data_IF_895128688319
#
_entry.id   IF_895128688319
#
_cell.length_a   1.000
_cell.length_b   1.000
_cell.length_c   1.000
_cell.angle_alpha   90.00
_cell.angle_beta   90.00
_cell.angle_gamma   90.00
#
_symmetry.space_group_name_H-M   'P 1'
#
loop_
_entity.id
_entity.type
_entity.pdbx_description
1 polymer ?
#
# COMPACT_ATOMS: atom_id res chain seq x y z
N UNK A 1 1.13 -22.47 -15.57
CA UNK A 1 -0.39 -22.00 -15.70
C UNK A 1 -1.06 -21.24 -14.95
N UNK A 2 -1.05 -22.10 -13.92
CA UNK A 2 -2.25 -21.39 -12.84
C UNK A 2 -1.87 -20.44 -12.47
N UNK A 3 -0.15 -19.69 -12.25
CA UNK A 3 -0.45 -18.64 -11.65
C UNK A 3 -0.97 -17.42 -12.33
N UNK A 4 -1.01 -17.44 -14.35
CA UNK A 4 -0.99 -16.81 -14.85
C UNK A 4 -3.17 -15.97 -14.69
N UNK A 5 -3.50 -17.35 -14.76
CA UNK A 5 -5.06 -17.74 -14.79
C UNK A 5 -5.19 -16.76 -12.88
N UNK A 6 -4.63 -17.07 -12.69
CA UNK A 6 -4.85 -16.14 -10.77
C UNK A 6 -4.12 -15.04 -11.08
N UNK A 7 -3.35 -14.43 -11.81
CA UNK A 7 -2.84 -13.32 -11.78
C UNK A 7 -4.05 -12.62 -12.56
N UNK A 8 -4.73 -12.79 -13.74
CA UNK A 8 -5.32 -12.31 -14.64
C UNK A 8 -6.75 -11.97 -13.61
N UNK A 9 -7.66 -13.01 -12.62
CA UNK A 9 -8.32 -13.11 -11.64
C UNK A 9 -8.25 -12.36 -10.87
N UNK A 10 -7.24 -12.05 -10.09
CA UNK A 10 -6.94 -11.03 -9.35
C UNK A 10 -7.03 -9.94 -9.40
N UNK A 11 -5.89 -9.46 -10.87
CA UNK A 11 -5.70 -8.22 -11.09
C UNK A 11 -6.69 -7.13 -12.16
N UNK A 12 -6.97 -8.17 -12.76
CA UNK A 12 -8.33 -8.11 -13.99
C UNK A 12 -9.73 -7.88 -13.83
N UNK A 13 -10.14 -9.40 -13.09
CA UNK A 13 -11.60 -9.53 -13.32
C UNK A 13 -11.71 -8.90 -12.21
N UNK A 14 -11.61 -9.06 -11.42
CA UNK A 14 -11.77 -8.50 -9.80
C UNK A 14 -12.03 -7.22 -9.36
N UNK A 15 -11.28 -6.72 -9.92
CA UNK A 15 -10.90 -4.93 -9.56
C UNK A 15 -12.27 -4.14 -10.35
N UNK A 16 -13.23 -5.02 -11.51
CA UNK A 16 -14.60 -4.52 -12.12
C UNK A 16 -15.18 -4.83 -11.60
N UNK A 17 -15.19 -5.56 -10.36
CA UNK A 17 -16.29 -5.27 -9.26
C UNK A 17 -16.14 -4.29 -7.88
N UNK A 18 -14.97 -3.61 -7.94
CA UNK A 18 -14.69 -2.02 -7.16
C UNK A 18 -16.49 -1.41 -7.40
N UNK A 19 -16.51 -0.77 -8.27
CA UNK A 19 -17.93 0.42 -8.24
C UNK A 19 -19.67 -0.61 -8.50
N UNK A 20 -19.18 -1.79 -8.26
CA UNK A 20 -20.74 -2.51 -8.19
C UNK A 20 -20.91 -3.01 -6.33
N UNK A 21 -19.69 -3.08 -5.91
CA UNK A 21 -19.74 -3.01 -4.62
C UNK A 21 -19.40 -2.06 -3.96
N UNK A 22 -19.39 -0.91 -4.45
CA UNK A 22 -19.06 0.34 -3.65
C UNK A 22 -18.11 0.51 -2.66
N UNK A 23 -16.92 -0.43 -3.79
CA UNK A 23 -15.39 -0.37 -2.92
C UNK A 23 -15.33 -1.15 -1.94
N UNK A 24 -16.01 -2.18 -1.31
CA UNK A 24 -16.23 -2.86 -0.33
C UNK A 24 -15.14 -4.11 -1.00
N UNK A 25 -15.01 -4.20 -1.84
CA UNK A 25 -14.43 -5.63 -2.28
C UNK A 25 -12.92 -5.04 -2.02
N UNK A 26 -12.58 -3.71 -2.21
CA UNK A 26 -10.87 -3.38 -2.12
C UNK A 26 -10.44 -4.16 -0.67
N UNK A 27 -10.88 -4.28 0.28
CA UNK A 27 -9.71 -5.09 1.31
C UNK A 27 -9.80 -6.48 0.85
N UNK A 28 -10.37 -7.45 0.02
CA UNK A 28 -10.14 -8.77 -0.52
C UNK A 28 -9.05 -9.04 -1.51
N UNK A 29 -9.30 -7.64 -2.34
CA UNK A 29 -8.11 -7.60 -3.66
C UNK A 29 -6.83 -6.81 -3.09
N UNK A 30 -6.65 -6.41 -2.00
CA UNK A 30 -5.58 -5.91 -0.98
C UNK A 30 -4.97 -7.42 -0.72
N UNK A 31 -5.53 -8.01 0.31
CA UNK A 31 -5.06 -9.55 0.57
C UNK A 31 -5.06 -10.65 -0.08
N UNK A 32 -5.60 -10.63 -1.31
CA UNK A 32 -5.28 -11.82 -2.74
C UNK A 32 -3.94 -10.88 -3.23
N UNK A 33 -3.95 -9.81 -3.09
CA UNK A 33 -2.63 -9.36 -4.54
C UNK A 33 -1.24 -9.47 -3.51
N UNK A 34 -1.63 -8.91 -2.10
CA UNK A 34 -0.41 -9.37 -1.27
C UNK A 34 -0.10 -10.71 -1.54
N UNK A 35 -0.78 -11.73 -0.61
CA UNK A 35 -1.25 -13.08 -0.88
C UNK A 35 -0.17 -13.75 -2.19
N UNK A 36 -0.52 -13.12 -3.57
CA UNK A 36 0.10 -13.36 -4.68
C UNK A 36 1.24 -13.55 -4.78
N UNK A 37 1.54 -12.06 -4.85
CA UNK A 37 2.81 -11.73 -4.77
C UNK A 37 4.02 -12.12 -3.90
N UNK A 38 3.66 -12.79 -2.86
CA UNK A 38 4.57 -12.96 -1.65
C UNK A 38 4.46 -14.70 -2.05
N UNK A 39 3.48 -15.37 -2.48
CA UNK A 39 3.50 -16.96 -2.44
C UNK A 39 4.39 -17.06 -3.81
N UNK A 40 4.12 -16.23 -4.91
CA UNK A 40 4.87 -16.36 -6.50
C UNK A 40 6.76 -15.78 -5.74
N UNK A 41 6.94 -15.14 -5.08
CA UNK A 41 8.29 -14.81 -4.88
C UNK A 41 9.23 -15.76 -4.23
N UNK A 42 10.07 -15.74 -4.08
CA UNK A 42 11.21 -16.33 -4.13
C UNK A 42 12.87 -15.89 -3.75
N UNK A 43 13.77 -16.18 -2.95
CA UNK A 43 14.90 -16.12 -3.12
C UNK A 43 16.02 -17.59 -3.29
N UNK A 44 16.80 -17.75 -3.83
CA UNK A 44 16.52 -18.71 -4.56
C UNK A 44 16.00 -19.99 -4.39
N UNK A 45 15.94 -20.60 -4.04
CA UNK A 45 15.06 -21.87 -3.77
C UNK A 45 14.03 -21.64 -2.62
N UNK A 46 14.79 -20.68 -1.26
CA UNK A 46 13.31 -20.46 -0.43
C UNK A 46 12.19 -19.67 -0.76
N UNK A 47 10.78 -20.32 -1.00
CA UNK A 47 9.51 -19.60 -0.94
C UNK A 47 9.64 -18.62 -0.02
N UNK A 48 8.39 -17.37 -0.37
CA UNK A 48 8.12 -16.89 0.63
C UNK A 48 6.97 -17.27 1.19
N UNK A 49 6.52 -17.18 2.24
CA UNK A 49 5.68 -17.84 2.87
C UNK A 49 4.50 -16.69 3.57
N UNK A 50 3.28 -16.53 3.43
CA UNK A 50 2.24 -15.66 3.93
C UNK A 50 1.28 -16.58 4.77
N UNK A 51 1.83 -16.42 5.99
CA UNK A 51 1.20 -17.05 7.20
C UNK A 51 0.35 -16.04 8.27
N UNK A 52 -0.75 -16.56 9.10
CA UNK A 52 -1.00 -15.85 9.70
C UNK A 52 -1.92 -14.93 9.35
N UNK A 53 -2.59 -14.25 8.47
CA UNK A 53 -2.97 -13.66 8.04
C UNK A 53 -4.37 -13.77 7.51
N UNK A 54 -5.57 -13.01 8.19
CA UNK A 54 -7.13 -12.96 8.53
C UNK A 54 -7.60 -12.29 7.03
N UNK A 55 -8.33 -11.92 6.43
CA UNK A 55 -8.80 -11.11 5.63
C UNK A 55 -9.41 -10.32 6.37
N UNK A 56 -10.26 -10.94 7.29
CA UNK A 56 -10.91 -10.03 8.63
C UNK A 56 -9.47 -9.06 8.92
N UNK A 57 -8.23 -9.11 8.46
CA UNK A 57 -7.47 -7.93 9.30
C UNK A 57 -8.05 -7.15 8.12
N UNK A 58 -7.66 -6.85 6.97
CA UNK A 58 -7.75 -6.16 5.70
C UNK A 58 -9.08 -5.43 5.86
N UNK A 59 -9.80 -6.04 5.92
CA UNK A 59 -11.80 -5.58 6.38
C UNK A 59 -11.78 -4.39 7.71
N UNK A 60 -11.01 -4.91 8.98
CA UNK A 60 -10.87 -3.46 10.11
C UNK A 60 -9.98 -2.64 9.47
N UNK A 61 -8.80 -2.70 8.83
CA UNK A 61 -7.97 -1.55 8.17
C UNK A 61 -9.11 -0.35 7.55
N UNK A 62 -9.96 -1.65 6.27
CA UNK A 62 -11.01 -0.68 6.07
C UNK A 62 -12.06 0.07 6.29
N UNK A 63 -13.02 -0.55 7.14
CA UNK A 63 -13.89 -0.10 8.14
C UNK A 63 -12.84 1.02 8.99
N UNK A 64 -12.05 1.03 9.52
CA UNK A 64 -11.37 2.02 10.65
C UNK A 64 -11.26 3.36 9.28
N UNK A 65 -10.63 3.38 8.35
CA UNK A 65 -9.94 4.26 7.81
C UNK A 65 -11.66 4.73 6.85
N UNK A 66 -12.74 4.37 6.44
CA UNK A 66 -13.89 4.99 6.60
C UNK A 66 -14.61 5.42 7.70
N UNK A 67 -14.64 4.81 8.44
CA UNK A 67 -15.00 5.53 10.53
C UNK A 67 -14.29 6.89 10.49
N UNK A 68 -13.16 6.98 10.02
CA UNK A 68 -11.56 8.73 10.18
C UNK A 68 -12.41 8.99 9.17
N UNK A 69 -12.90 8.89 7.54
CA UNK A 69 -13.63 9.53 6.58
C UNK A 69 -14.80 9.99 6.91
N UNK A 70 -15.87 9.55 7.34
CA UNK A 70 -17.24 10.03 8.22
C UNK A 70 -16.79 10.91 9.16
N UNK A 71 -16.43 10.52 9.87
CA UNK A 71 -16.14 11.41 11.19
C UNK A 71 -15.50 12.78 10.49
N UNK A 72 -14.42 13.15 9.45
CA UNK A 72 -14.23 14.00 9.15
C UNK A 72 -15.12 14.94 8.03
N UNK A 73 -15.83 14.10 7.68
CA UNK A 73 -17.17 14.86 6.47
C UNK A 73 -17.92 15.12 7.97
N UNK A 74 -18.40 14.77 8.71
CA UNK A 74 -19.24 15.49 9.43
C UNK A 74 -19.23 16.74 10.48
N UNK A 75 -17.79 16.55 10.50
CA UNK A 75 -17.07 17.60 11.15
C UNK A 75 -17.03 19.08 10.48
N UNK A 76 -17.03 18.73 9.04
CA UNK A 76 -16.76 19.79 7.96
C UNK A 76 -17.90 20.27 7.45
N UNK A 77 -18.47 19.61 7.52
CA UNK A 77 -20.53 19.58 7.43
C UNK A 77 -21.08 20.41 8.16
N UNK A 78 -20.65 20.12 9.54
CA UNK A 78 -20.69 20.88 10.62
C UNK A 78 -20.51 22.40 11.11
N UNK A 79 -19.17 22.66 10.27
CA UNK A 79 -18.39 24.01 9.89
C UNK A 79 -19.19 25.07 9.06
N UNK A 80 -19.22 24.07 7.55
CA UNK A 80 -19.96 24.58 7.01
C UNK A 80 -21.62 25.28 7.48
N UNK A 81 -21.87 24.28 7.97
CA UNK A 81 -23.36 24.63 8.44
C UNK A 81 -23.89 26.25 9.72
N UNK A 82 -22.39 26.07 10.28
CA UNK A 82 -22.14 26.91 11.62
C UNK A 82 -22.14 27.66 10.91
N UNK A 83 -21.12 28.10 9.97
CA UNK A 83 -20.51 29.52 8.98
C UNK A 83 -21.75 29.67 8.63
N UNK A 84 -22.76 29.38 7.90
CA UNK A 84 -23.87 29.73 7.11
C UNK A 84 -24.86 30.26 8.22
N UNK A 85 -24.75 29.66 8.93
CA UNK A 85 -26.03 30.37 10.29
C UNK A 85 -25.33 31.75 10.67
N UNK A 86 -23.79 31.70 11.22
CA UNK A 86 -23.11 33.05 11.64
C UNK A 86 -23.29 34.15 10.21
N UNK A 87 -23.27 33.51 8.72
CA UNK A 87 -23.86 34.44 7.70
C UNK A 87 -25.15 35.11 7.70
N UNK A 88 -26.00 34.14 8.00
CA UNK A 88 -27.35 34.49 8.06
C UNK A 88 -27.40 35.70 9.39
N UNK A 89 -27.37 36.06 10.33
CA UNK A 89 -26.96 36.27 11.76
C UNK A 89 -26.83 38.03 11.54
N UNK A 90 -25.28 37.55 10.50
CA UNK A 90 -24.88 39.11 10.61
C UNK A 90 -25.42 39.57 9.29
N UNK A 91 -26.26 39.33 8.20
CA UNK A 91 -26.79 39.87 6.92
C UNK A 91 -25.69 40.43 5.75
N UNK A 92 -24.81 39.27 6.26
CA UNK A 92 -23.76 39.66 4.90
C UNK A 92 -24.27 38.87 3.41
N UNK A 93 -23.75 39.70 2.84
CA UNK A 93 -24.38 39.45 1.07
C UNK A 93 -23.46 37.96 0.98
N UNK A 94 -24.49 37.20 0.78
CA UNK A 94 -24.07 35.52 0.67
C UNK A 94 -23.46 35.28 -0.73
N UNK A 95 -23.63 36.48 -1.62
CA UNK A 95 -23.20 36.07 -3.22
C UNK A 95 -21.30 36.24 -3.24
N UNK A 96 -20.50 36.76 -2.67
CA UNK A 96 -19.37 36.97 -2.48
C UNK A 96 -18.56 35.46 -1.77
N UNK A 97 -19.75 34.76 -0.74
CA UNK A 97 -19.36 33.47 -0.20
C UNK A 97 -19.82 32.15 -1.04
N UNK A 98 -20.58 32.67 -1.84
CA UNK A 98 -21.14 30.98 -2.74
C UNK A 98 -19.96 31.05 -3.79
N UNK A 99 -19.40 31.58 -4.32
CA UNK A 99 -18.02 31.03 -5.15
C UNK A 99 -16.68 30.81 -4.97
N UNK A 100 -16.69 30.96 -3.56
CA UNK A 100 -15.42 30.48 -2.65
C UNK A 100 -15.98 28.67 -2.08
N UNK A 101 -17.08 28.52 -1.36
CA UNK A 101 -17.83 27.42 -1.34
C UNK A 101 -17.92 26.52 -2.47
N UNK A 102 -18.22 27.13 -3.20
CA UNK A 102 -18.51 25.91 -4.36
C UNK A 102 -17.24 25.32 -4.88
N UNK A 103 -15.98 25.36 -4.29
CA UNK A 103 -14.68 24.78 -4.54
C UNK A 103 -14.74 23.77 -3.30
N UNK A 104 -15.07 23.92 -2.11
CA UNK A 104 -14.85 23.59 -0.87
C UNK A 104 -15.23 21.46 -0.94
N UNK A 105 -16.13 21.06 -1.62
CA UNK A 105 -16.38 19.89 -1.73
C UNK A 105 -14.69 19.06 -2.98
N UNK A 106 -14.74 19.89 -3.68
CA UNK A 106 -13.44 19.38 -4.56
C UNK A 106 -12.02 19.33 -3.47
N UNK A 107 -11.84 20.26 -2.97
CA UNK A 107 -10.50 20.29 -1.54
C UNK A 107 -10.75 19.12 -0.60
N UNK A 108 -12.03 18.98 -0.32
CA UNK A 108 -12.51 17.85 0.86
C UNK A 108 -12.06 16.73 0.28
N UNK A 109 -12.58 16.48 -1.00
CA UNK A 109 -12.62 14.86 -1.82
C UNK A 109 -10.98 14.89 -1.52
N UNK A 110 -9.90 15.76 -2.68
CA UNK A 110 -8.77 15.93 -2.74
C UNK A 110 -8.05 15.96 -1.18
N UNK A 111 -8.29 16.29 -0.35
CA UNK A 111 -8.11 16.00 1.15
C UNK A 111 -8.29 14.88 1.44
N UNK A 112 -9.72 14.29 1.39
CA UNK A 112 -9.88 12.77 1.85
C UNK A 112 -9.17 11.39 1.39
N UNK A 113 -8.94 11.56 -0.18
CA UNK A 113 -7.72 11.39 -1.05
C UNK A 113 -6.44 11.09 -0.43
N UNK A 114 -5.83 11.94 -0.52
CA UNK A 114 -4.48 12.65 0.50
C UNK A 114 -4.38 11.96 1.93
N UNK A 115 -5.43 11.26 2.48
CA UNK A 115 -5.81 10.74 4.04
C UNK A 115 -5.82 9.46 3.78
N UNK A 116 -6.90 8.72 3.37
CA UNK A 116 -7.22 7.35 3.07
C UNK A 116 -6.15 6.68 2.38
N UNK A 117 -5.68 7.21 1.18
CA UNK A 117 -5.13 5.98 -0.02
C UNK A 117 -3.61 5.28 0.90
N UNK A 118 -3.06 6.82 1.37
CA UNK A 118 -1.57 6.32 2.10
C UNK A 118 -1.96 5.81 3.43
N UNK A 119 -2.75 6.25 4.05
CA UNK A 119 -3.27 5.49 5.61
C UNK A 119 -3.77 4.47 5.33
N UNK A 120 -4.41 3.53 4.62
CA UNK A 120 -5.17 2.40 4.39
C UNK A 120 -4.16 1.50 3.77
N UNK A 121 -2.79 2.07 3.00
CA UNK A 121 -1.52 1.01 2.72
C UNK A 121 -0.88 0.94 4.01
N UNK A 122 -0.58 2.27 4.50
CA UNK A 122 0.09 1.47 5.71
C UNK A 122 -0.27 0.22 6.51
N UNK A 123 -1.67 0.31 6.88
CA UNK A 123 -2.62 -0.66 7.60
C UNK A 123 -2.40 -1.66 7.03
N UNK A 124 -2.84 -1.54 5.68
CA UNK A 124 -2.31 -3.20 4.75
C UNK A 124 -0.88 -3.64 4.77
N UNK A 125 -0.47 -2.56 4.51
CA UNK A 125 1.53 -2.61 4.37
C UNK A 125 1.92 -3.93 5.83
N UNK A 126 1.49 -3.04 7.16
CA UNK A 126 2.00 -3.82 8.29
C UNK A 126 1.14 -5.31 8.47
N UNK A 127 -0.05 -5.34 8.10
CA UNK A 127 -0.79 -6.53 8.26
C UNK A 127 0.58 -7.39 7.40
N UNK A 128 0.30 -7.16 6.06
CA UNK A 128 1.44 -7.87 5.19
C UNK A 128 2.49 -8.49 5.52
N UNK A 129 3.57 -7.34 5.72
CA UNK A 129 4.67 -7.79 6.32
C UNK A 129 4.81 -8.32 7.47
N UNK A 130 4.04 -7.80 8.41
CA UNK A 130 4.41 -8.46 9.74
C UNK A 130 3.48 -10.20 9.57
N UNK A 131 2.77 -10.70 8.24
CA UNK A 131 2.64 -11.98 8.50
C UNK A 131 3.13 -12.78 7.17
N UNK A 132 4.27 -12.17 6.59
CA UNK A 132 5.24 -12.74 6.11
C UNK A 132 6.29 -13.05 6.44
N UNK A 133 6.34 -14.66 5.99
CA UNK A 133 7.76 -14.98 6.24
C UNK A 133 8.92 -15.93 5.33
N UNK A 134 10.06 -15.80 5.75
CA UNK A 134 11.05 -16.08 4.34
C UNK A 134 11.88 -17.19 5.46
N UNK A 135 11.40 -19.05 5.15
CA UNK A 135 11.76 -19.89 6.04
C UNK A 135 11.46 -19.59 7.78
N UNK A 136 12.75 -19.53 8.94
CA UNK A 136 12.46 -19.03 9.66
C UNK A 136 12.93 -17.62 10.07
N UNK A 137 12.89 -16.62 9.26
CA UNK A 137 13.13 -15.22 9.15
C UNK A 137 12.14 -14.52 8.67
N UNK A 138 11.17 -13.64 9.88
CA UNK A 138 10.25 -12.69 9.82
C UNK A 138 10.58 -11.63 9.83
N UNK A 139 9.43 -10.86 9.29
CA UNK A 139 9.48 -9.56 8.80
C UNK A 139 8.90 -8.27 9.80
N UNK A 140 9.00 -7.78 10.36
CA UNK A 140 8.63 -6.51 10.95
C UNK A 140 8.08 -5.43 10.36
N UNK A 141 6.93 -4.57 10.62
CA UNK A 141 6.48 -3.58 10.02
C UNK A 141 5.96 -2.55 10.82
N UNK A 142 7.03 -1.35 11.48
CA UNK A 142 6.06 -0.36 12.33
C UNK A 142 5.92 0.89 11.82
N UNK A 143 5.24 1.01 10.90
CA UNK A 143 5.06 2.12 9.89
C UNK A 143 3.58 2.53 10.92
N UNK A 144 3.85 3.93 11.19
CA UNK A 144 2.88 4.46 11.60
C UNK A 144 2.19 5.65 10.86
N UNK A 145 0.64 5.10 10.86
CA UNK A 145 -0.53 6.20 10.04
C UNK A 145 0.19 7.22 9.56
N UNK A 146 -0.28 8.10 10.92
CA UNK A 146 -0.48 9.12 10.56
C UNK A 146 1.02 10.42 10.25
N UNK A 147 2.36 9.47 10.67
CA UNK A 147 3.45 9.95 10.09
C UNK A 147 3.54 10.18 8.49
N UNK A 148 3.01 8.76 7.87
CA UNK A 148 3.09 8.77 6.45
C UNK A 148 1.38 9.48 5.80
N UNK A 149 0.33 9.70 6.45
CA UNK A 149 -0.53 10.91 5.82
C UNK A 149 0.61 12.14 5.91
N UNK A 150 0.84 12.05 7.01
CA UNK A 150 1.49 14.11 6.93
C UNK A 150 2.74 14.19 6.48
N UNK A 151 3.72 13.49 6.08
CA UNK A 151 4.83 13.33 4.71
C UNK A 151 3.87 13.42 3.39
N UNK A 152 2.60 12.51 3.21
CA UNK A 152 1.92 12.67 1.76
C UNK A 152 1.49 13.91 2.00
N UNK A 153 0.50 14.20 2.60
CA UNK A 153 0.28 15.77 3.00
C UNK A 153 1.36 16.28 2.96
N UNK A 154 2.36 16.84 3.60
CA UNK A 154 3.46 18.02 3.38
C UNK A 154 3.91 17.78 2.02
N UNK A 155 4.55 16.63 1.52
CA UNK A 155 4.71 16.42 0.08
C UNK A 155 4.01 16.81 -1.49
N UNK A 156 2.59 16.99 -0.88
CA UNK A 156 1.56 17.55 -1.74
C UNK A 156 1.72 18.83 -1.63
N UNK A 157 1.89 19.24 -0.93
CA UNK A 157 2.21 21.26 -0.49
C UNK A 157 3.25 21.33 -1.43
N UNK A 158 4.41 20.72 -0.83
CA UNK A 158 5.94 20.85 -1.55
C UNK A 158 5.74 20.85 -2.92
N UNK A 159 5.42 20.08 -3.66
CA UNK A 159 5.01 19.54 -5.04
C UNK A 159 4.05 20.97 -5.50
N UNK A 160 3.39 21.39 -5.39
CA UNK A 160 2.42 21.96 -5.63
C UNK A 160 3.61 23.54 -5.37
N UNK A 161 3.58 23.66 -4.49
CA UNK A 161 4.40 24.86 -4.70
C UNK A 161 5.90 24.80 -5.38
N UNK A 162 6.07 24.34 -5.73
CA UNK A 162 7.43 23.47 -6.67
C UNK A 162 7.14 24.03 -7.87
N UNK A 163 5.57 23.85 -9.03
CA UNK A 163 5.11 23.20 -9.64
C UNK A 163 5.69 22.50 -10.52
N UNK A 164 6.06 20.98 -9.11
CA UNK A 164 6.34 19.65 -9.64
C UNK A 164 7.54 19.39 -9.53
N UNK A 165 8.65 20.19 -9.19
CA UNK A 165 9.87 19.89 -9.09
C UNK A 165 10.81 19.33 -7.84
N UNK A 166 9.66 19.08 -6.81
CA UNK A 166 10.19 18.64 -5.69
C UNK A 166 9.74 16.99 -5.35
N UNK A 167 9.45 16.99 -6.23
CA UNK A 167 8.36 15.22 -6.96
C UNK A 167 9.64 14.67 -6.80
N UNK A 168 11.17 14.06 -7.49
CA UNK A 168 11.72 13.39 -6.52
C UNK A 168 12.43 13.19 -5.49
N UNK A 169 12.67 14.34 -4.82
CA UNK A 169 12.45 15.00 -3.25
C UNK A 169 11.24 14.08 -2.43
N UNK A 170 10.10 13.97 -3.09
CA UNK A 170 8.75 13.58 -2.39
C UNK A 170 8.90 12.32 -2.06
N UNK A 171 9.31 11.62 -3.07
CA UNK A 171 9.36 10.28 -3.53
C UNK A 171 10.84 9.22 -2.69
N UNK A 172 11.75 10.18 -2.30
CA UNK A 172 12.85 9.71 -2.08
C UNK A 172 12.53 9.80 -0.39
N UNK A 173 11.90 10.65 0.39
CA UNK A 173 11.35 11.03 1.62
C UNK A 173 10.10 9.60 2.06
N UNK A 174 9.32 9.45 1.26
CA UNK A 174 8.66 8.25 1.35
C UNK A 174 9.28 7.43 1.38
N UNK A 175 9.93 6.55 0.63
CA UNK A 175 10.63 5.56 0.57
C UNK A 175 11.83 5.56 1.07
N UNK A 176 12.48 6.41 2.23
CA UNK A 176 13.41 6.05 3.34
C UNK A 176 12.57 6.12 4.61
N UNK A 177 11.25 6.75 4.51
CA UNK A 177 10.71 6.18 5.52
C UNK A 177 10.09 5.25 5.63
N UNK A 178 9.63 4.53 4.95
CA UNK A 178 9.04 2.87 4.63
C UNK A 178 10.66 1.70 4.74
N UNK A 179 11.69 2.19 4.19
CA UNK A 179 13.00 1.66 4.86
C UNK A 179 13.31 1.19 6.08
N UNK A 180 13.03 2.76 6.52
CA UNK A 180 13.43 2.82 8.46
C UNK A 180 12.74 2.14 9.08
N UNK A 181 11.58 1.46 8.41
CA UNK A 181 10.54 1.01 9.40
C UNK A 181 10.42 -0.40 9.31
N UNK A 182 11.33 -0.96 8.26
CA UNK A 182 11.06 -2.51 7.84
C UNK A 182 12.27 -3.20 8.23
N UNK A 183 12.07 -4.13 9.44
CA UNK A 183 13.14 -4.91 10.18
C UNK A 183 13.33 -6.17 9.61
N UNK A 184 13.92 -6.61 9.17
CA UNK A 184 14.21 -8.08 8.80
C UNK A 184 14.97 -9.19 10.37
N UNK A 185 13.35 -9.92 11.22
CA UNK A 185 14.41 -10.95 12.22
C UNK A 185 14.83 -12.07 11.62
N UNK A 186 16.13 -11.88 11.76
CA UNK A 186 17.19 -12.54 11.12
C UNK A 186 17.28 -13.98 12.35
N UNK A 187 17.00 -15.33 12.04
CA UNK A 187 17.03 -16.27 13.13
C UNK A 187 18.40 -16.77 13.31
N UNK A 188 18.63 -16.90 12.03
CA UNK A 188 20.37 -17.08 11.82
C UNK A 188 20.92 -15.71 11.33
N UNK A 189 22.58 -15.85 11.45
CA UNK A 189 23.46 -14.92 10.28
C UNK A 189 22.82 -15.30 8.68
N UNK A 190 22.41 -13.97 8.38
CA UNK A 190 21.44 -13.60 6.48
C UNK A 190 22.49 -13.99 5.86
N UNK A 191 24.03 -13.35 6.01
CA UNK A 191 24.74 -13.75 5.21
C UNK A 191 25.04 -14.88 4.56
N UNK A 192 25.47 -15.83 5.86
CA UNK A 192 25.61 -17.28 5.21
C UNK A 192 24.48 -17.95 4.60
N UNK A 193 22.99 -17.71 4.99
CA UNK A 193 21.96 -17.80 4.22
C UNK A 193 21.94 -17.39 3.06
N UNK A 194 22.09 -16.14 2.67
CA UNK A 194 22.10 -15.77 1.13
C UNK A 194 23.09 -16.49 0.80
N UNK A 195 24.68 -16.96 1.13
CA UNK A 195 25.42 -17.11 0.47
C UNK A 195 25.42 -19.22 0.17
N UNK A 196 24.62 -19.49 1.15
CA UNK A 196 23.92 -20.83 0.98
C UNK A 196 22.99 -21.10 0.02
N UNK A 197 22.11 -20.04 -0.51
CA UNK A 197 20.96 -20.26 -1.19
C UNK A 197 21.17 -19.60 -2.60
N UNK A 198 22.83 -18.94 -2.52
CA UNK A 198 23.33 -19.05 -3.79
C UNK A 198 24.30 -19.76 -4.39
N UNK A 199 24.94 -20.78 -3.45
CA UNK A 199 25.57 -21.90 -3.95
C UNK A 199 24.30 -22.79 -3.96
N UNK A 200 24.00 -23.12 -3.66
CA UNK A 200 22.38 -23.95 -4.30
C UNK A 200 22.60 -23.43 -5.43
N UNK A 201 22.03 -22.19 -6.21
CA UNK A 201 21.43 -22.00 -7.02
C UNK A 201 22.57 -21.64 -8.08
N UNK A 202 23.43 -21.48 -8.10
CA UNK A 202 24.80 -21.77 -8.88
C UNK A 202 25.16 -23.58 -9.13
N UNK A 203 24.95 -23.90 -8.09
CA UNK A 203 25.27 -25.45 -8.31
C UNK A 203 24.19 -26.25 -9.33
N UNK A 204 22.85 -26.00 -9.01
CA UNK A 204 21.66 -26.15 -10.09
C UNK A 204 22.25 -25.96 -11.43
N UNK A 205 22.69 -24.79 -11.52
CA UNK A 205 23.17 -23.73 -13.07
C UNK A 205 23.77 -24.75 -13.57
N UNK A 206 25.12 -25.39 -12.99
CA UNK A 206 26.01 -26.27 -13.55
C UNK A 206 25.57 -27.65 -13.78
N UNK A 207 24.75 -28.35 -13.06
CA UNK A 207 24.17 -29.39 -13.53
C UNK A 207 23.50 -29.02 -14.33
N UNK A 208 22.70 -28.05 -14.64
CA UNK A 208 21.26 -27.98 -16.38
C UNK A 208 22.69 -28.10 -17.07
N UNK A 209 23.68 -27.59 -16.82
CA UNK A 209 24.79 -27.03 -17.66
C UNK A 209 24.98 -28.36 -18.80
N UNK A 210 25.71 -29.38 -17.51
CA UNK A 210 26.45 -30.16 -17.60
C UNK A 210 25.53 -31.25 -18.60
N UNK A 211 24.24 -31.11 -17.94
CA UNK A 211 23.01 -31.89 -18.34
C UNK A 211 22.55 -31.94 -20.22
N UNK A 212 22.76 -30.74 -20.55
CA UNK A 212 22.43 -29.75 -21.52
C UNK A 212 23.38 -30.08 -22.49
N UNK A 213 25.00 -29.92 -22.12
CA UNK A 213 26.38 -30.38 -22.79
C UNK A 213 26.45 -31.39 -23.08
N UNK A 214 26.10 -32.69 -22.19
CA UNK A 214 26.09 -34.19 -22.35
C UNK A 214 25.00 -34.66 -23.57
N UNK A 215 23.96 -33.87 -23.69
CA UNK A 215 23.23 -33.85 -24.80
C UNK A 215 23.19 -33.53 -26.26
N UNK A 216 24.21 -32.97 -26.38
CA UNK A 216 24.56 -31.80 -27.68
C UNK A 216 25.75 -32.68 -27.91
N UNK A 217 26.77 -33.14 -27.35
CA UNK A 217 27.92 -34.18 -27.92
C UNK A 217 27.77 -35.33 -28.53
N UNK A 218 26.92 -35.76 -28.15
CA UNK A 218 26.16 -37.25 -29.13
C UNK A 218 25.74 -37.13 -30.48
N UNK A 219 26.00 -36.52 -31.18
CA UNK A 219 26.05 -35.89 -32.95
C UNK A 219 27.29 -36.36 -33.66
#
# INVERSE_FOLDING_TARGET
EHSIKDAIKTFLIVPILIPFTLGMIIPYLSYRGWRFSVTNSRIGRQPFLFQSVRVGAYYRAFFAMVFLLVVIVLAFSGLIAGSNLLFRVQDLDPRGGIALFSLVPLFLILFLYLIAVPGYRVMTRNISLNGTTLGDHTFESTLKVWTVIWIYVSNAVAIVFSVGLLTPWARVRVSRYLANHLVLNAADDLESFVQAEQRKASAFGEEATDFLEIDIGGI
#
